data_IF_261789621660
#
_entry.id   IF_261789621660
#
_cell.length_a   1.000
_cell.length_b   1.000
_cell.length_c   1.000
_cell.angle_alpha   90.00
_cell.angle_beta   90.00
_cell.angle_gamma   90.00
#
_symmetry.space_group_name_H-M   'P 1'
#
loop_
_entity.id
_entity.type
_entity.pdbx_description
1 polymer ?
#
# COMPACT_ATOMS: atom_id res chain seq x y z
N UNK A 1 27.31 -11.29 14.14
CA UNK A 1 27.95 -9.71 14.81
C UNK A 1 26.75 -9.05 15.30
N UNK A 2 26.86 -8.69 16.37
CA UNK A 2 26.20 -7.33 16.47
C UNK A 2 26.73 -5.96 15.44
N UNK A 3 25.94 -5.52 15.52
CA UNK A 3 26.61 -3.77 15.22
C UNK A 3 28.05 -3.35 15.05
N UNK A 4 27.64 -2.90 16.71
CA UNK A 4 29.32 -2.91 17.80
C UNK A 4 30.12 -3.64 17.35
N UNK A 5 30.40 -4.97 17.16
CA UNK A 5 31.21 -5.99 17.04
C UNK A 5 31.93 -5.55 15.74
N UNK A 6 30.59 -5.36 14.20
CA UNK A 6 31.41 -5.23 12.97
C UNK A 6 32.11 -3.94 13.02
N UNK A 7 31.43 -2.86 13.45
CA UNK A 7 32.60 -1.59 13.52
C UNK A 7 33.81 -1.75 14.22
N UNK A 8 34.19 -2.44 15.53
CA UNK A 8 34.73 -2.67 16.25
C UNK A 8 35.91 -2.85 15.30
N UNK A 9 35.67 -4.33 14.47
CA UNK A 9 36.42 -5.04 13.51
C UNK A 9 36.85 -4.25 12.53
N UNK A 10 35.62 -3.28 11.91
CA UNK A 10 36.64 -2.79 10.40
C UNK A 10 37.21 -1.46 11.22
N UNK A 11 36.99 -0.64 12.33
CA UNK A 11 37.56 0.50 12.83
C UNK A 11 39.65 -0.51 13.18
N UNK A 12 39.32 -1.38 13.67
CA UNK A 12 41.35 -2.35 13.79
C UNK A 12 41.29 -2.32 12.88
N UNK A 13 40.56 -2.48 11.74
CA UNK A 13 41.84 -2.31 10.12
C UNK A 13 41.67 -1.42 9.73
N UNK A 14 41.78 -0.24 10.01
CA UNK A 14 41.33 1.21 9.84
C UNK A 14 40.50 1.82 8.60
N UNK A 15 39.31 0.51 8.56
CA UNK A 15 38.02 0.98 7.35
C UNK A 15 37.50 1.71 8.48
N UNK A 16 36.99 3.07 7.67
CA UNK A 16 36.07 4.00 8.42
C UNK A 16 34.43 3.78 8.36
N UNK A 17 33.84 4.04 9.64
CA UNK A 17 32.32 3.78 9.46
C UNK A 17 31.57 4.46 9.98
N UNK A 18 31.89 6.12 9.95
CA UNK A 18 31.04 6.71 10.48
C UNK A 18 30.06 7.08 9.34
N UNK A 19 30.01 6.90 8.09
CA UNK A 19 29.19 6.85 6.68
C UNK A 19 28.60 5.83 6.97
N UNK A 20 28.72 4.89 7.47
CA UNK A 20 27.88 3.36 7.34
C UNK A 20 26.58 3.13 8.28
N UNK A 21 25.47 3.59 7.90
CA UNK A 21 24.43 3.52 8.90
C UNK A 21 23.65 2.72 8.76
N UNK A 22 23.26 1.53 7.87
CA UNK A 22 22.85 0.47 7.81
C UNK A 22 23.69 -0.59 8.05
N UNK A 23 23.14 -1.53 8.98
CA UNK A 23 24.03 -2.91 9.30
C UNK A 23 24.46 -3.67 8.05
N UNK A 24 24.04 -3.99 6.75
CA UNK A 24 24.44 -4.55 5.61
C UNK A 24 25.44 -4.00 4.98
N UNK A 25 25.08 -3.09 4.89
CA UNK A 25 26.76 -2.07 4.83
C UNK A 25 27.90 -2.54 5.13
N UNK A 26 27.97 -2.25 6.51
CA UNK A 26 28.93 -2.37 7.28
C UNK A 26 29.31 -4.25 7.03
N UNK A 27 28.41 -5.01 6.96
CA UNK A 27 28.66 -6.32 6.54
C UNK A 27 29.40 -6.72 5.64
N UNK A 28 28.52 -6.01 4.21
CA UNK A 28 29.51 -5.94 2.57
C UNK A 28 31.19 -5.54 3.25
N UNK A 29 31.05 -3.75 3.14
CA UNK A 29 32.52 -3.40 4.17
C UNK A 29 33.61 -4.77 4.47
N UNK A 30 32.81 -5.48 5.52
CA UNK A 30 33.36 -6.66 6.54
C UNK A 30 33.82 -7.48 5.72
N UNK A 31 32.71 -8.22 4.74
CA UNK A 31 32.99 -9.37 3.76
C UNK A 31 34.05 -9.13 2.71
N UNK A 32 33.98 -7.77 2.04
CA UNK A 32 34.87 -7.03 1.09
C UNK A 32 36.00 -7.03 1.34
N UNK A 33 36.51 -6.35 2.89
CA UNK A 33 38.15 -6.58 3.44
C UNK A 33 38.60 -7.93 3.81
N UNK A 34 37.47 -8.69 3.73
CA UNK A 34 38.29 -10.47 4.16
C UNK A 34 38.34 -10.77 3.05
N UNK A 35 37.89 -10.72 1.61
CA UNK A 35 38.16 -11.33 0.70
C UNK A 35 39.44 -10.74 0.05
N UNK A 36 39.51 -9.41 0.25
CA UNK A 36 41.21 -8.98 -0.10
C UNK A 36 41.95 -9.50 0.48
N UNK A 37 41.96 -9.60 2.10
CA UNK A 37 43.00 -10.05 2.71
C UNK A 37 43.29 -11.45 2.89
N UNK A 38 42.60 -12.01 1.93
CA UNK A 38 42.54 -13.99 1.99
C UNK A 38 43.71 -14.00 0.44
N UNK A 39 43.40 -13.20 -0.26
CA UNK A 39 43.93 -12.52 -1.65
C UNK A 39 45.74 -12.17 -1.75
N UNK A 40 45.90 -11.72 -0.88
CA UNK A 40 47.26 -10.84 0.07
C UNK A 40 48.15 -11.81 0.85
N UNK A 41 47.53 -13.09 1.00
CA UNK A 41 47.95 -13.96 1.79
C UNK A 41 48.73 -15.09 1.28
N UNK A 42 48.80 -14.92 0.08
CA UNK A 42 49.82 -15.85 -0.81
C UNK A 42 51.40 -15.55 -0.52
N UNK A 43 51.91 -16.92 -0.63
CA UNK A 43 53.73 -16.29 0.47
C UNK A 43 54.45 -16.22 -0.61
N UNK A 44 55.44 -15.44 -0.56
CA UNK A 44 56.85 -15.32 -1.75
C UNK A 44 57.39 -16.60 -0.96
N UNK A 45 57.82 -17.28 -2.16
CA UNK A 45 58.57 -18.42 -1.96
C UNK A 45 60.45 -17.75 -1.66
N UNK A 46 60.55 -17.81 -0.40
CA UNK A 46 61.78 -17.29 0.30
C UNK A 46 62.48 -18.96 0.70
N UNK A 47 64.07 -19.04 -0.26
CA UNK A 47 64.44 -20.17 -0.13
C UNK A 47 65.05 -19.91 1.43
N UNK A 48 65.01 -21.19 2.58
CA UNK A 48 66.18 -22.06 3.04
C UNK A 48 66.05 -22.96 4.11
N UNK A 49 66.21 -24.30 4.11
CA UNK A 49 66.40 -25.34 4.98
C UNK A 49 66.07 -25.08 6.26
N UNK A 50 65.81 -26.29 6.61
CA UNK A 50 65.26 -27.40 8.12
C UNK A 50 65.09 -26.77 9.02
N UNK A 51 64.42 -27.54 10.27
CA UNK A 51 63.69 -29.34 10.48
C UNK A 51 63.02 -29.06 11.32
N UNK A 52 62.64 -30.54 11.61
CA UNK A 52 61.89 -31.04 12.65
C UNK A 52 60.57 -31.05 12.43
N UNK A 53 59.88 -32.11 12.54
CA UNK A 53 58.80 -33.67 13.09
C UNK A 53 57.96 -32.56 13.91
N UNK A 54 56.40 -32.78 13.09
CA UNK A 54 55.51 -33.24 14.25
C UNK A 54 54.42 -34.43 13.01
N UNK A 55 53.95 -35.34 13.80
CA UNK A 55 53.31 -36.65 13.00
C UNK A 55 51.41 -36.01 13.03
N UNK A 56 50.85 -35.78 11.99
CA UNK A 56 49.31 -36.53 11.77
C UNK A 56 48.89 -37.23 11.00
N UNK A 57 47.88 -38.31 11.27
CA UNK A 57 47.32 -39.50 10.57
C UNK A 57 46.70 -39.16 9.58
N UNK A 58 47.02 -39.78 8.74
CA UNK A 58 45.80 -40.39 7.35
C UNK A 58 44.83 -40.61 6.88
N UNK A 59 43.98 -39.90 6.86
CA UNK A 59 42.48 -40.49 6.75
C UNK A 59 41.80 -40.54 4.89
N UNK A 60 41.51 -41.69 4.30
CA UNK A 60 41.85 -41.96 2.61
C UNK A 60 40.47 -41.46 2.59
N UNK A 61 40.19 -40.56 1.34
CA UNK A 61 39.49 -40.48 0.30
C UNK A 61 39.12 -41.85 -0.33
N UNK A 62 37.66 -42.01 -0.81
CA UNK A 62 37.34 -43.15 -1.72
C UNK A 62 36.31 -42.25 -3.42
N UNK A 63 37.23 -42.18 -3.99
CA UNK A 63 36.62 -41.54 -5.36
C UNK A 63 35.40 -42.63 -6.15
N UNK A 64 34.28 -42.16 -6.23
CA UNK A 64 33.44 -43.03 -7.52
C UNK A 64 33.27 -42.01 -8.69
N UNK A 65 33.40 -42.48 -9.86
CA UNK A 65 33.22 -41.77 -10.83
C UNK A 65 31.96 -42.66 -11.13
N UNK A 66 30.77 -41.63 -12.06
CA UNK A 66 30.43 -42.31 -13.45
C UNK A 66 29.75 -41.43 -14.41
N UNK A 67 30.14 -41.28 -16.06
CA UNK A 67 29.49 -40.67 -16.78
C UNK A 67 28.26 -41.44 -17.69
N UNK A 68 26.98 -40.81 -17.62
CA UNK A 68 26.81 -40.83 -18.87
C UNK A 68 25.95 -39.85 -20.11
N UNK A 69 26.11 -40.05 -21.21
CA UNK A 69 25.19 -38.81 -21.36
C UNK A 69 23.92 -37.76 -21.15
N UNK A 70 23.41 -36.57 -22.24
CA UNK A 70 22.02 -36.21 -22.48
C UNK A 70 21.61 -36.48 -23.72
N UNK A 71 20.15 -36.86 -24.00
CA UNK A 71 19.32 -37.06 -25.12
C UNK A 71 18.95 -35.89 -25.90
N UNK A 72 18.54 -36.08 -27.44
CA UNK A 72 18.69 -34.63 -28.27
C UNK A 72 17.08 -34.51 -28.18
N UNK A 73 16.96 -33.11 -28.70
CA UNK A 73 15.65 -32.38 -29.27
C UNK A 73 15.23 -33.72 -30.41
N UNK A 74 14.00 -33.47 -30.48
CA UNK A 74 13.03 -33.77 -31.74
C UNK A 74 11.72 -33.60 -31.87
N UNK A 75 11.27 -32.82 -32.66
CA UNK A 75 10.09 -31.82 -33.17
C UNK A 75 9.12 -33.00 -33.74
N UNK A 76 7.84 -32.80 -33.72
CA UNK A 76 6.66 -32.92 -34.79
C UNK A 76 4.92 -33.13 -34.76
N UNK A 77 4.21 -32.35 -34.85
CA UNK A 77 3.19 -32.27 -35.57
C UNK A 77 1.97 -33.60 -35.04
N UNK A 78 0.68 -33.32 -34.83
CA UNK A 78 -0.43 -33.41 -34.52
C UNK A 78 -0.59 -34.56 -34.46
N UNK A 79 -2.16 -35.37 -34.70
CA UNK A 79 -3.71 -34.50 -34.31
C UNK A 79 -4.59 -34.96 -32.82
N UNK A 80 -5.62 -34.00 -33.05
CA UNK A 80 -6.59 -34.07 -31.76
C UNK A 80 -7.35 -35.16 -31.88
N UNK A 81 -7.90 -35.96 -30.63
CA UNK A 81 -8.68 -37.28 -30.82
C UNK A 81 -9.36 -36.29 -29.65
N UNK A 82 -11.09 -36.45 -30.05
CA UNK A 82 -12.24 -36.28 -29.01
C UNK A 82 -12.10 -37.56 -28.44
N UNK A 83 -12.63 -37.63 -26.76
CA UNK A 83 -12.74 -38.65 -26.23
C UNK A 83 -13.75 -38.08 -25.46
N UNK A 84 -15.01 -38.25 -25.69
CA UNK A 84 -16.32 -38.31 -24.71
C UNK A 84 -16.56 -39.09 -23.87
N UNK A 85 -16.62 -38.64 -22.72
CA UNK A 85 -16.89 -39.40 -21.36
C UNK A 85 -17.97 -38.73 -20.38
N UNK A 86 -19.20 -39.92 -20.49
CA UNK A 86 -20.70 -39.19 -19.61
C UNK A 86 -19.95 -39.94 -18.32
N UNK A 87 -19.91 -38.60 -17.35
CA UNK A 87 -20.56 -38.96 -16.39
C UNK A 87 -21.78 -38.10 -15.77
N UNK A 88 -22.90 -38.80 -16.00
CA UNK A 88 -23.87 -38.34 -14.77
C UNK A 88 -23.62 -38.18 -13.46
N UNK A 89 -24.01 -36.89 -13.10
CA UNK A 89 -23.82 -37.05 -11.69
C UNK A 89 -25.32 -36.48 -11.22
N UNK A 90 -26.08 -36.79 -10.17
CA UNK A 90 -27.39 -36.75 -9.87
C UNK A 90 -27.27 -35.39 -9.27
N UNK A 91 -27.43 -34.43 -9.00
CA UNK A 91 -27.22 -33.04 -8.35
C UNK A 91 -28.45 -33.15 -7.95
N UNK A 92 -28.67 -32.85 -6.33
CA UNK A 92 -30.29 -32.67 -5.81
C UNK A 92 -31.07 -31.43 -5.68
N UNK A 93 -32.08 -31.18 -6.30
CA UNK A 93 -32.53 -30.26 -6.76
C UNK A 93 -32.79 -29.29 -5.27
N UNK A 94 -31.64 -28.27 -5.16
CA UNK A 94 -32.01 -27.69 -3.57
C UNK A 94 -33.00 -26.63 -4.20
N UNK A 95 -34.06 -26.41 -3.49
CA UNK A 95 -34.86 -24.93 -3.20
C UNK A 95 -33.96 -23.86 -3.40
N UNK A 96 -33.64 -23.56 -4.17
CA UNK A 96 -33.36 -21.76 -3.46
C UNK A 96 -34.05 -21.25 -3.32
N UNK A 97 -34.21 -20.10 -1.74
CA UNK A 97 -35.41 -19.17 -1.30
C UNK A 97 -35.66 -18.46 -2.75
N UNK A 98 -36.72 -17.86 -2.83
CA UNK A 98 -36.98 -16.52 -3.50
C UNK A 98 -35.96 -15.08 -2.66
N UNK A 99 -35.13 -15.10 -3.43
CA UNK A 99 -34.30 -13.70 -2.89
C UNK A 99 -35.52 -12.11 -3.11
N UNK A 100 -36.40 -12.06 -1.89
CA UNK A 100 -37.04 -10.99 -2.90
C UNK A 100 -36.40 -9.83 -2.98
N UNK A 101 -36.70 -9.43 -4.25
CA UNK A 101 -35.91 -8.37 -4.86
C UNK A 101 -35.73 -7.44 -3.99
N UNK A 102 -34.83 -7.02 -3.76
CA UNK A 102 -34.04 -5.29 -3.36
C UNK A 102 -34.83 -4.66 -4.06
N UNK A 103 -35.14 -3.08 -3.51
CA UNK A 103 -35.68 -2.47 -4.31
C UNK A 103 -34.39 -2.23 -5.12
N UNK A 104 -34.85 -1.77 -6.77
CA UNK A 104 -33.36 -0.67 -7.35
C UNK A 104 -33.80 0.50 -6.98
N UNK A 105 -32.40 0.83 -5.82
CA UNK A 105 -32.27 1.66 -4.89
C UNK A 105 -31.98 3.37 -5.99
N UNK A 106 -32.25 3.99 -5.70
CA UNK A 106 -31.77 5.65 -5.81
C UNK A 106 -29.96 6.01 -5.40
N UNK A 107 -29.58 6.66 -6.13
CA UNK A 107 -28.27 6.67 -5.71
C UNK A 107 -28.15 7.41 -4.25
N UNK A 108 -27.23 7.13 -3.13
CA UNK A 108 -27.31 7.48 -1.98
C UNK A 108 -26.40 8.10 -1.78
N UNK A 109 -26.69 9.46 -1.11
CA UNK A 109 -25.66 10.29 -0.80
C UNK A 109 -25.40 10.94 0.87
N UNK A 110 -24.57 10.83 0.75
CA UNK A 110 -23.44 10.58 2.25
C UNK A 110 -22.73 11.75 2.45
N UNK A 111 -23.29 13.24 3.20
CA UNK A 111 -22.09 13.84 3.53
C UNK A 111 -20.99 13.61 3.50
N UNK A 112 -19.30 14.46 3.59
CA UNK A 112 -18.45 14.20 3.41
C UNK A 112 -17.95 14.95 5.07
N UNK A 113 -17.27 14.30 5.75
CA UNK A 113 -16.37 14.83 6.62
C UNK A 113 -15.07 15.49 6.31
N UNK A 114 -14.17 15.82 7.08
CA UNK A 114 -12.46 16.28 6.16
C UNK A 114 -12.23 16.73 7.98
N UNK A 115 -11.24 15.52 8.24
CA UNK A 115 -10.64 15.29 9.31
C UNK A 115 -9.35 15.92 9.17
N UNK A 116 -7.90 15.99 9.86
CA UNK A 116 -6.61 16.69 9.72
C UNK A 116 -6.11 15.61 10.83
N UNK A 117 -5.09 15.02 10.48
CA UNK A 117 -3.99 14.52 11.80
C UNK A 117 -3.33 15.87 12.36
N UNK A 118 -3.10 16.99 12.13
CA UNK A 118 -2.68 18.45 12.63
C UNK A 118 -3.23 18.16 14.07
N UNK A 119 -2.70 17.75 15.19
CA UNK A 119 -3.10 18.38 16.28
C UNK A 119 -2.62 19.99 16.78
N UNK A 120 -3.21 20.83 17.70
CA UNK A 120 -2.35 21.99 17.43
C UNK A 120 -1.32 22.10 18.76
N UNK A 121 -0.52 20.97 19.73
CA UNK A 121 -0.07 20.69 20.08
C UNK A 121 1.05 19.27 19.82
N UNK A 122 2.47 19.60 19.88
CA UNK A 122 3.13 18.50 19.80
C UNK A 122 2.99 16.89 20.24
N UNK A 123 2.91 16.27 19.91
CA UNK A 123 3.25 14.58 20.42
C UNK A 123 4.91 14.35 20.18
N UNK A 124 5.24 14.34 22.05
CA UNK A 124 6.55 14.15 22.26
C UNK A 124 7.07 12.81 22.13
N UNK A 125 7.55 12.51 21.39
CA UNK A 125 8.29 10.85 21.01
C UNK A 125 8.84 10.34 22.31
N UNK A 126 8.37 8.85 22.38
CA UNK A 126 8.73 8.62 23.54
C UNK A 126 9.88 8.40 24.65
N UNK A 127 9.58 9.16 25.65
CA UNK A 127 10.59 9.16 26.85
C UNK A 127 11.64 7.97 26.93
N UNK A 128 13.08 8.49 26.73
CA UNK A 128 14.33 7.46 27.63
C UNK A 128 14.63 6.11 26.99
N UNK A 129 15.57 6.54 26.12
CA UNK A 129 17.21 5.81 26.41
C UNK A 129 18.05 7.12 25.98
N UNK A 130 18.96 7.17 27.06
CA UNK A 130 19.46 8.66 27.04
C UNK A 130 20.46 8.29 25.99
N UNK A 131 20.71 7.68 25.22
CA UNK A 131 22.02 7.20 24.57
C UNK A 131 22.19 7.36 22.60
N UNK A 132 21.31 7.81 22.39
CA UNK A 132 21.06 8.08 20.80
C UNK A 132 20.41 9.53 20.29
N UNK A 133 21.04 10.90 19.84
CA UNK A 133 20.31 11.98 19.59
C UNK A 133 19.56 11.69 18.35
N UNK A 134 19.57 10.60 17.63
CA UNK A 134 18.97 10.46 16.09
C UNK A 134 17.71 9.83 16.33
N UNK A 135 17.40 9.09 17.44
CA UNK A 135 16.06 8.28 17.29
C UNK A 135 14.37 9.90 17.47
N UNK A 136 14.85 10.98 17.94
CA UNK A 136 13.58 11.34 17.69
C UNK A 136 12.84 11.80 16.23
N UNK A 137 11.94 10.56 15.78
CA UNK A 137 11.48 10.49 14.63
C UNK A 137 10.00 11.70 14.84
N UNK A 138 10.20 12.91 13.95
CA UNK A 138 8.90 13.80 13.51
C UNK A 138 7.75 13.72 12.86
N UNK A 139 7.12 13.05 13.63
CA UNK A 139 5.90 12.61 12.74
C UNK A 139 5.45 13.70 12.32
N UNK A 140 5.33 14.89 10.62
CA UNK A 140 4.69 15.71 10.32
C UNK A 140 3.50 15.37 10.00
N UNK A 141 2.24 15.63 10.32
CA UNK A 141 1.21 15.34 10.12
C UNK A 141 1.12 15.97 8.69
N UNK A 142 0.48 15.60 7.42
CA UNK A 142 0.40 15.86 5.94
C UNK A 142 -0.40 16.77 6.55
N UNK A 143 -0.83 17.94 6.08
CA UNK A 143 -2.01 18.46 5.70
C UNK A 143 -3.31 18.49 5.05
N UNK A 144 -3.10 17.12 4.58
CA UNK A 144 -4.17 16.54 3.85
C UNK A 144 -5.21 16.02 4.58
N UNK A 145 -6.08 16.33 4.19
CA UNK A 145 -7.43 16.10 5.09
C UNK A 145 -8.45 14.75 4.34
N UNK A 146 -8.60 13.69 5.41
CA UNK A 146 -9.45 12.45 4.82
C UNK A 146 -10.49 12.58 5.01
N UNK A 147 -11.33 12.37 4.16
CA UNK A 147 -12.77 12.23 3.84
C UNK A 147 -13.55 10.69 4.69
N UNK A 148 -14.55 11.48 5.69
CA UNK A 148 -15.37 10.87 6.45
C UNK A 148 -16.53 10.65 6.17
N UNK A 149 -17.44 9.39 6.83
CA UNK A 149 -18.92 9.70 6.77
C UNK A 149 -19.06 9.35 8.23
N UNK A 150 -21.13 9.42 8.33
CA UNK A 150 -21.48 9.02 9.43
C UNK A 150 -21.87 7.92 8.67
N UNK A 151 -22.45 6.67 9.95
CA UNK A 151 -22.95 5.65 9.87
C UNK A 151 -23.57 5.69 11.28
N UNK A 152 -24.93 5.25 11.05
CA UNK A 152 -25.96 4.73 12.34
C UNK A 152 -26.05 3.11 12.52
N UNK A 153 -26.05 2.59 13.87
CA UNK A 153 -26.20 1.15 13.78
C UNK A 153 -27.40 1.07 14.39
N UNK A 154 -28.67 -0.02 13.61
CA UNK A 154 -29.49 -0.29 14.27
C UNK A 154 -29.63 -0.48 15.85
N UNK A 155 -30.08 -0.29 16.40
CA UNK A 155 -30.59 -0.41 17.83
C UNK A 155 -29.51 0.75 19.14
N UNK A 156 -28.89 1.62 18.30
CA UNK A 156 -28.01 2.20 18.91
C UNK A 156 -28.15 3.83 18.62
N UNK A 157 -28.26 5.10 19.71
CA UNK A 157 -28.71 6.33 19.17
C UNK A 157 -27.47 6.92 18.32
N UNK A 158 -25.96 6.67 18.98
CA UNK A 158 -24.92 7.37 18.76
C UNK A 158 -24.92 6.70 16.76
N UNK A 159 -24.27 7.97 16.35
CA UNK A 159 -23.42 7.47 14.96
C UNK A 159 -22.04 7.37 14.80
N UNK A 160 -21.81 6.31 14.20
CA UNK A 160 -19.95 6.11 13.82
C UNK A 160 -19.43 6.92 12.95
N UNK A 161 -18.29 8.15 13.20
CA UNK A 161 -17.71 8.52 12.00
C UNK A 161 -16.43 8.19 11.75
N UNK A 162 -16.09 7.44 10.76
CA UNK A 162 -15.62 6.45 9.81
C UNK A 162 -14.98 7.54 8.61
N UNK A 163 -13.65 6.74 8.70
CA UNK A 163 -12.48 7.19 7.54
C UNK A 163 -12.60 6.38 6.13
N UNK A 164 -13.22 7.07 5.34
CA UNK A 164 -13.46 6.37 3.77
C UNK A 164 -11.88 5.32 2.84
N UNK A 165 -11.63 4.81 3.80
CA UNK A 165 -10.56 4.25 3.00
C UNK A 165 -10.34 3.00 1.83
N UNK A 166 -10.25 3.25 0.52
CA UNK A 166 -9.51 2.22 -0.68
C UNK A 166 -8.63 1.47 -0.25
N UNK A 167 -7.48 1.91 0.05
CA UNK A 167 -6.46 0.80 0.81
C UNK A 167 -7.06 0.04 1.83
N UNK A 168 -7.84 0.27 2.67
CA UNK A 168 -8.73 -0.93 3.84
C UNK A 168 -9.24 -2.18 2.84
N UNK A 169 -9.20 -3.27 2.95
CA UNK A 169 -9.62 -4.28 2.56
C UNK A 169 -11.42 -4.65 3.36
N UNK A 170 -11.17 -4.55 4.61
CA UNK A 170 -12.08 -4.52 5.39
C UNK A 170 -12.87 -3.31 6.08
N UNK A 171 -13.41 -3.80 6.90
CA UNK A 171 -14.97 -2.81 8.52
C UNK A 171 -13.41 -2.42 9.25
N UNK A 172 -12.90 -1.59 9.96
CA UNK A 172 -12.32 -1.72 10.99
C UNK A 172 -12.82 -0.56 12.24
N UNK A 173 -12.89 -0.86 13.11
CA UNK A 173 -13.33 -0.04 14.87
C UNK A 173 -12.37 0.39 15.21
N UNK A 174 -12.22 0.89 16.34
CA UNK A 174 -11.78 0.75 17.87
C UNK A 174 -12.40 -0.39 19.09
N UNK A 175 -11.23 -0.65 19.46
CA UNK A 175 -11.79 -1.57 20.58
C UNK A 175 -12.86 -1.11 21.38
N UNK A 176 -13.13 0.14 22.20
CA UNK A 176 -13.65 1.03 22.87
C UNK A 176 -15.27 1.10 22.24
N UNK A 177 -15.27 1.02 21.01
CA UNK A 177 -16.54 1.09 19.67
C UNK A 177 -16.76 -0.27 19.96
N UNK A 178 -15.92 -1.18 20.08
CA UNK A 178 -16.38 -2.82 19.11
C UNK A 178 -16.82 -3.17 21.01
N UNK A 179 -16.74 -2.31 21.91
CA UNK A 179 -17.23 -2.99 22.97
C UNK A 179 -18.44 -1.71 23.79
N UNK A 180 -18.78 -0.65 23.22
CA UNK A 180 -19.90 0.22 23.00
C UNK A 180 -20.87 -0.68 22.49
N UNK A 181 -20.76 -0.91 21.00
CA UNK A 181 -22.06 -2.04 20.30
C UNK A 181 -21.67 -3.22 20.77
N UNK A 182 -21.29 -3.83 21.97
CA UNK A 182 -21.34 -5.17 21.82
C UNK A 182 -20.98 -6.23 20.49
N UNK A 183 -20.06 -5.64 19.81
CA UNK A 183 -19.96 -6.20 18.29
C UNK A 183 -19.06 -7.49 18.72
N UNK A 184 -18.59 -7.38 20.07
CA UNK A 184 -17.20 -8.28 20.15
C UNK A 184 -17.69 -9.95 20.11
N UNK A 185 -16.72 -11.01 19.74
CA UNK A 185 -17.20 -12.39 18.92
C UNK A 185 -18.53 -12.49 18.95
N UNK A 186 -19.44 -11.57 18.07
CA UNK A 186 -20.12 -12.12 17.42
C UNK A 186 -20.06 -13.00 16.18
N UNK A 187 -18.80 -13.09 15.88
CA UNK A 187 -18.38 -13.66 14.50
C UNK A 187 -17.54 -14.43 14.78
N UNK A 188 -17.35 -15.85 16.03
CA UNK A 188 -16.05 -16.49 16.51
C UNK A 188 -15.60 -17.32 15.07
N UNK A 189 -16.37 -17.46 14.33
CA UNK A 189 -15.48 -18.28 12.79
C UNK A 189 -14.64 -18.10 11.99
N UNK A 190 -14.39 -16.65 11.91
CA UNK A 190 -13.84 -15.72 10.65
C UNK A 190 -12.59 -15.64 11.61
N UNK A 191 -11.59 -15.74 10.84
CA UNK A 191 -9.62 -16.07 11.10
C UNK A 191 -9.59 -14.16 9.82
N UNK A 192 -9.19 -13.10 10.71
CA UNK A 192 -8.55 -12.30 10.39
C UNK A 192 -7.37 -12.20 10.54
N UNK A 193 -6.31 -11.76 9.25
CA UNK A 193 -5.55 -11.21 8.94
C UNK A 193 -5.13 -9.89 8.89
N UNK A 194 -4.47 -9.13 9.77
CA UNK A 194 -4.41 -7.61 9.01
C UNK A 194 -2.89 -7.11 8.52
N UNK A 195 -2.60 -6.56 7.74
CA UNK A 195 -1.51 -5.93 7.32
C UNK A 195 -1.72 -4.66 6.89
N UNK A 196 -1.08 -3.48 7.89
CA UNK A 196 -0.72 -2.43 7.37
C UNK A 196 0.20 -1.88 7.12
N UNK A 197 0.26 -0.32 7.31
CA UNK A 197 1.04 0.15 6.50
C UNK A 197 2.58 0.10 7.11
N UNK A 198 2.98 -0.40 8.41
CA UNK A 198 4.08 -0.63 9.16
C UNK A 198 4.42 -1.93 9.72
N UNK A 199 3.53 -3.01 9.04
CA UNK A 199 3.38 -4.19 8.78
C UNK A 199 1.99 -5.54 9.26
N UNK A 200 2.32 -6.27 9.69
CA UNK A 200 1.36 -7.29 9.89
C UNK A 200 1.30 -7.63 11.40
N UNK A 201 0.28 -7.23 11.86
CA UNK A 201 -0.39 -7.12 13.10
C UNK A 201 -0.84 -8.59 13.63
N UNK A 202 0.37 -9.15 14.25
CA UNK A 202 -0.07 -10.78 15.22
C UNK A 202 -1.65 -10.75 15.51
N UNK A 203 -2.05 -11.87 14.93
CA UNK A 203 -3.46 -12.47 15.45
C UNK A 203 -3.90 -12.29 17.20
N UNK A 204 -3.59 -12.05 18.05
CA UNK A 204 -3.40 -12.33 19.32
C UNK A 204 -4.58 -11.16 20.02
N UNK A 205 -4.56 -10.15 19.04
CA UNK A 205 -5.32 -8.68 19.75
C UNK A 205 -6.26 -8.42 18.74
N UNK A 206 -6.86 -9.15 18.09
CA UNK A 206 -8.08 -8.31 16.84
C UNK A 206 -9.43 -9.19 17.36
N UNK A 207 -10.07 -8.38 17.86
CA UNK A 207 -11.47 -8.98 18.24
C UNK A 207 -12.88 -8.88 17.34
N UNK A 208 -13.34 -10.17 16.40
CA UNK A 208 -13.71 -9.78 15.67
C UNK A 208 -15.81 -9.82 15.75
N UNK A 209 -16.24 -9.19 14.78
CA UNK A 209 -17.79 -8.97 15.20
C UNK A 209 -18.27 -9.29 13.83
N UNK A 210 -19.68 -8.87 14.15
CA UNK A 210 -20.70 -8.64 12.58
C UNK A 210 -21.54 -7.49 12.97
N UNK A 211 -21.78 -6.61 11.96
CA UNK A 211 -22.52 -5.22 11.98
C UNK A 211 -23.57 -5.46 11.35
N UNK A 212 -25.02 -5.59 11.25
CA UNK A 212 -26.09 -5.68 10.83
C UNK A 212 -26.47 -4.60 10.92
N UNK A 213 -27.44 -3.91 10.03
CA UNK A 213 -28.75 -3.29 9.50
C UNK A 213 -27.95 -2.03 9.92
N UNK A 214 -27.22 -1.52 9.35
CA UNK A 214 -26.06 -0.63 9.25
C UNK A 214 -26.82 1.15 8.53
N UNK A 215 -27.29 1.67 8.58
CA UNK A 215 -27.94 2.61 7.92
C UNK A 215 -26.77 3.95 7.84
N UNK A 216 -27.61 4.95 6.93
CA UNK A 216 -26.89 5.94 6.53
C UNK A 216 -27.98 6.90 6.79
N UNK A 217 -27.78 8.96 6.46
CA UNK A 217 -28.68 9.66 7.04
C UNK A 217 -30.10 9.34 6.03
N UNK A 218 -29.39 9.25 4.61
CA UNK A 218 -30.67 8.73 3.88
C UNK A 218 -31.49 7.78 4.12
N UNK A 219 -31.38 7.16 5.26
CA UNK A 219 -32.05 5.49 5.73
C UNK A 219 -31.60 4.67 4.82
N UNK A 220 -31.06 4.31 3.92
CA UNK A 220 -30.15 2.88 2.91
C UNK A 220 -29.34 2.35 3.90
N UNK A 221 -29.86 1.33 4.12
CA UNK A 221 -29.85 -0.24 4.69
C UNK A 221 -28.29 -0.98 4.11
N UNK A 222 -27.51 -0.91 4.11
CA UNK A 222 -26.20 -1.79 4.27
C UNK A 222 -26.33 -2.92 4.75
N UNK A 223 -25.76 -4.43 3.31
CA UNK A 223 -25.92 -5.63 3.96
C UNK A 223 -24.56 -5.69 4.83
N UNK A 224 -24.88 -6.77 5.51
CA UNK A 224 -24.18 -7.56 6.67
C UNK A 224 -22.77 -7.36 6.70
N UNK A 225 -21.87 -6.50 7.49
CA UNK A 225 -20.59 -6.16 7.54
C UNK A 225 -19.61 -7.30 8.66
N UNK A 226 -18.76 -8.04 8.19
CA UNK A 226 -18.24 -8.22 8.81
C UNK A 226 -16.85 -7.32 9.51
N UNK A 227 -16.39 -7.07 10.92
CA UNK A 227 -16.14 -5.95 11.67
C UNK A 227 -14.79 -6.44 12.57
N UNK A 228 -13.46 -5.52 11.91
CA UNK A 228 -12.31 -5.80 12.86
C UNK A 228 -12.32 -5.09 13.85
N UNK A 229 -11.84 -5.16 15.57
CA UNK A 229 -11.36 -4.44 16.43
C UNK A 229 -9.83 -4.73 16.65
N UNK A 230 -9.38 -3.63 16.34
CA UNK A 230 -8.20 -3.20 16.39
C UNK A 230 -7.60 -1.71 16.82
N UNK A 231 -7.15 -1.55 17.74
CA UNK A 231 -6.43 -0.08 17.70
C UNK A 231 -5.78 0.59 17.07
N UNK A 232 -6.11 1.30 16.71
CA UNK A 232 -5.77 2.55 15.31
C UNK A 232 -5.23 3.90 15.85
N UNK A 233 -3.92 3.70 16.50
CA UNK A 233 -3.57 5.56 17.08
C UNK A 233 -2.59 6.19 15.78
N UNK A 234 -2.68 5.61 14.81
CA UNK A 234 -2.42 6.81 13.66
C UNK A 234 -4.16 7.33 13.20
N UNK A 235 -5.09 7.14 13.86
CA UNK A 235 -6.35 7.43 13.38
C UNK A 235 -6.30 8.86 14.12
N UNK A 236 -7.50 9.83 13.87
CA UNK A 236 -7.76 10.96 14.72
C UNK A 236 -8.75 10.40 15.28
N UNK A 237 -8.47 11.34 16.66
CA UNK A 237 -9.52 10.68 17.98
C UNK A 237 -10.71 11.18 18.27
N UNK A 238 -11.46 11.48 17.21
CA UNK A 238 -12.61 12.14 16.40
C UNK A 238 -13.40 11.13 15.79
N UNK A 239 -12.84 9.96 14.95
CA UNK A 239 -13.12 8.84 14.38
C UNK A 239 -12.95 7.53 14.98
N UNK A 240 -14.03 6.58 14.87
CA UNK A 240 -14.33 5.49 15.38
C UNK A 240 -13.56 4.61 14.70
N UNK A 241 -13.34 4.68 13.55
CA UNK A 241 -12.73 3.44 13.03
C UNK A 241 -12.51 3.85 11.06
N UNK A 242 -12.35 2.70 10.31
CA UNK A 242 -11.92 2.73 8.99
C UNK A 242 -13.10 1.67 8.41
N UNK A 243 -13.97 2.45 7.43
CA UNK A 243 -14.08 1.62 6.29
C UNK A 243 -13.97 1.85 4.86
N UNK A 244 -13.58 0.23 4.06
CA UNK A 244 -13.41 0.01 3.01
C UNK A 244 -13.89 -0.85 2.54
N UNK A 245 -12.93 -1.07 1.53
CA UNK A 245 -13.42 -2.50 0.33
C UNK A 245 -14.94 -3.07 0.33
N UNK A 246 -15.13 -3.63 1.77
CA UNK A 246 -15.98 -4.78 2.20
C UNK A 246 -17.38 -4.12 1.80
N UNK A 247 -17.24 -2.67 2.57
CA UNK A 247 -17.83 -1.62 2.45
C UNK A 247 -18.33 -0.95 0.54
N UNK A 248 -17.56 -0.47 0.24
CA UNK A 248 -17.62 0.20 -0.93
C UNK A 248 -17.99 -1.12 -2.39
N UNK A 249 -17.38 -2.12 -2.07
CA UNK A 249 -17.66 -3.05 -3.36
C UNK A 249 -19.40 -3.59 -3.23
N UNK A 250 -20.11 -2.68 -2.31
CA UNK A 250 -21.22 -3.25 -1.95
C UNK A 250 -22.31 -2.68 -3.40
N UNK A 251 -21.69 -1.61 -3.38
CA UNK A 251 -22.27 -0.44 -4.56
C UNK A 251 -21.61 -0.81 -6.38
N UNK A 252 -22.37 -0.32 -7.04
CA UNK A 252 -21.51 -0.42 -8.39
C UNK A 252 -20.82 0.42 -9.14
N UNK A 253 -20.44 1.77 -8.71
CA UNK A 253 -19.90 2.73 -8.58
C UNK A 253 -19.90 3.99 -7.38
N UNK A 254 -18.68 4.27 -7.24
CA UNK A 254 -18.96 5.36 -5.96
C UNK A 254 -17.97 6.53 -6.43
N UNK A 255 -18.86 7.84 -6.30
CA UNK A 255 -17.87 8.85 -6.14
C UNK A 255 -17.55 9.66 -5.14
N UNK A 256 -16.51 10.21 -4.76
CA UNK A 256 -15.85 11.62 -4.12
C UNK A 256 -16.10 12.73 -4.56
N UNK A 257 -17.39 13.47 -4.43
CA UNK A 257 -17.77 14.76 -4.86
C UNK A 257 -17.01 15.14 -4.18
N UNK A 258 -16.11 16.10 -4.37
CA UNK A 258 -14.85 17.08 -3.60
C UNK A 258 -15.66 18.46 -3.35
N UNK A 259 -16.17 18.90 -4.43
CA UNK A 259 -17.20 20.22 -5.04
C UNK A 259 -17.83 20.79 -3.78
N UNK A 260 -18.95 19.45 -3.90
CA UNK A 260 -20.05 19.18 -3.08
C UNK A 260 -20.13 19.00 -1.29
N UNK A 261 -18.80 17.96 -1.16
CA UNK A 261 -18.66 17.41 -0.03
C UNK A 261 -19.74 16.32 0.36
N UNK A 262 -19.40 15.72 -0.69
CA UNK A 262 -20.70 14.55 -0.61
C UNK A 262 -19.89 12.92 -1.19
N UNK A 263 -19.96 11.78 -0.59
CA UNK A 263 -20.08 10.73 -1.11
C UNK A 263 -21.14 10.10 -1.93
N UNK A 264 -20.83 9.88 -3.11
CA UNK A 264 -22.46 9.27 -4.13
C UNK A 264 -22.06 7.48 -4.62
N UNK A 265 -23.10 6.94 -3.86
CA UNK A 265 -22.90 5.62 -3.51
C UNK A 265 -23.87 5.08 -4.50
N UNK A 266 -23.78 4.60 -5.99
CA UNK A 266 -25.14 3.88 -6.49
C UNK A 266 -25.00 2.67 -6.40
N UNK A 267 -26.39 1.67 -6.15
CA UNK A 267 -26.66 0.41 -6.07
C UNK A 267 -26.63 0.05 -7.28
N UNK A 268 -26.00 -1.67 -6.92
CA UNK A 268 -25.97 -2.18 -8.58
C UNK A 268 -27.95 -2.65 -9.06
N UNK A 269 -27.32 -2.48 -10.37
CA UNK A 269 -28.53 -2.29 -11.10
C UNK A 269 -29.45 -1.13 -11.08
N UNK A 270 -29.03 -0.10 -10.49
CA UNK A 270 -29.89 1.02 -10.29
C UNK A 270 -29.99 1.40 -11.95
N UNK A 271 -31.23 2.38 -12.25
CA UNK A 271 -31.45 3.03 -13.66
C UNK A 271 -31.39 5.09 -13.66
N UNK A 272 -31.28 4.90 -12.12
CA UNK A 272 -31.74 6.57 -12.08
C UNK A 272 -30.24 7.44 -13.28
N UNK A 273 -30.28 8.80 -13.04
CA UNK A 273 -28.79 9.29 -13.48
C UNK A 273 -28.34 9.44 -12.23
N UNK A 274 -26.75 9.32 -12.51
CA UNK A 274 -25.86 8.48 -11.73
C UNK A 274 -25.49 10.48 -11.27
N UNK A 275 -24.60 11.26 -12.16
CA UNK A 275 -24.12 12.79 -12.23
C UNK A 275 -24.12 13.01 -13.28
N UNK A 276 -24.57 14.06 -13.92
CA UNK A 276 -24.09 14.75 -14.82
C UNK A 276 -22.76 15.38 -15.42
N UNK A 277 -22.04 14.69 -16.40
CA UNK A 277 -20.81 15.10 -16.53
C UNK A 277 -20.46 15.55 -17.57
N UNK A 278 -21.60 16.35 -17.93
CA UNK A 278 -21.41 17.44 -19.24
C UNK A 278 -20.70 18.59 -18.87
N UNK A 279 -20.78 19.39 -17.63
CA UNK A 279 -20.22 20.02 -17.46
C UNK A 279 -19.04 19.88 -16.99
N UNK A 280 -18.43 18.74 -16.78
CA UNK A 280 -16.83 18.33 -16.43
C UNK A 280 -15.83 17.92 -17.63
N UNK A 281 -14.49 18.44 -17.30
CA UNK A 281 -13.37 17.45 -18.10
C UNK A 281 -13.12 16.59 -17.60
N UNK A 282 -12.49 15.62 -17.90
CA UNK A 282 -12.18 14.62 -17.75
C UNK A 282 -10.36 14.84 -17.31
N UNK A 283 -9.83 14.89 -16.22
CA UNK A 283 -8.66 15.20 -15.91
C UNK A 283 -7.51 13.89 -15.93
N UNK A 284 -7.91 12.81 -15.64
CA UNK A 284 -7.50 11.40 -15.98
C UNK A 284 -8.13 10.37 -15.36
N UNK A 285 -7.57 9.25 -15.84
CA UNK A 285 -8.43 8.18 -16.01
C UNK A 285 -7.63 6.27 -16.21
N UNK A 286 -7.66 5.71 -15.63
CA UNK A 286 -6.82 4.41 -15.79
C UNK A 286 -8.19 3.45 -15.09
N UNK A 287 -7.51 1.85 -15.40
CA UNK A 287 -7.65 0.54 -14.80
C UNK A 287 -7.01 0.36 -13.56
N UNK A 288 -8.24 0.10 -12.51
CA UNK A 288 -7.83 -0.49 -11.54
C UNK A 288 -7.05 -1.65 -11.59
N UNK A 289 -6.31 -2.43 -11.07
CA UNK A 289 -5.83 -4.17 -10.60
C UNK A 289 -5.61 -4.07 -8.89
N UNK A 290 -6.52 -5.07 -9.00
CA UNK A 290 -6.64 -5.85 -7.76
C UNK A 290 -5.26 -6.42 -6.96
N UNK A 291 -4.26 -5.78 -6.48
CA UNK A 291 -3.41 -6.67 -5.82
C UNK A 291 -3.58 -7.46 -4.77
N UNK A 292 -2.52 -8.63 -4.44
CA UNK A 292 -3.29 -9.57 -3.14
C UNK A 292 -3.49 -9.43 -2.25
N UNK A 293 -3.50 -8.44 -1.48
CA UNK A 293 -3.93 -7.87 -0.57
C UNK A 293 -5.54 -7.41 -0.75
N UNK A 294 -6.30 -7.71 -1.81
CA UNK A 294 -7.15 -7.35 -1.42
C UNK A 294 -7.95 -5.54 -2.43
N UNK A 295 -7.13 -5.47 -2.54
CA UNK A 295 -7.06 -3.41 -2.83
C UNK A 295 -6.63 -3.27 -4.28
N UNK A 296 -7.18 -1.71 -4.68
CA UNK A 296 -6.47 -1.67 -5.19
C UNK A 296 -5.22 -0.95 -5.78
N UNK A 297 -4.72 -1.12 -7.44
CA UNK A 297 -3.36 -0.47 -7.65
C UNK A 297 -3.81 0.30 -8.80
N UNK A 298 -3.06 1.33 -9.02
CA UNK A 298 -3.07 2.30 -10.60
C UNK A 298 -1.37 2.83 -11.07
N UNK A 299 -1.51 2.45 -12.34
CA UNK A 299 -0.30 2.75 -12.88
C UNK A 299 -0.23 4.01 -13.50
N UNK A 300 0.89 4.72 -12.73
CA UNK A 300 0.99 6.14 -12.75
C UNK A 300 2.03 6.68 -12.82
N UNK A 301 2.39 8.16 -13.93
CA UNK A 301 3.52 8.87 -14.48
C UNK A 301 3.63 9.68 -14.11
N UNK A 302 4.81 10.29 -13.49
CA UNK A 302 5.15 11.66 -12.61
C UNK A 302 6.06 12.14 -13.34
N UNK A 303 6.01 13.17 -13.72
CA UNK A 303 6.44 14.34 -14.32
C UNK A 303 7.43 13.43 -15.83
N UNK A 304 6.13 12.92 -16.42
CA UNK A 304 6.60 12.20 -17.49
C UNK A 304 7.14 11.01 -17.12
N UNK A 305 7.49 10.58 -15.94
CA UNK A 305 8.26 9.42 -16.03
C UNK A 305 7.80 7.84 -15.03
N UNK A 306 7.92 6.87 -15.20
CA UNK A 306 7.51 5.53 -14.77
C UNK A 306 7.11 4.70 -15.94
N UNK A 307 5.76 4.08 -15.86
CA UNK A 307 5.03 4.09 -14.92
C UNK A 307 5.36 3.30 -13.71
N UNK A 308 4.91 4.23 -12.52
CA UNK A 308 4.99 3.41 -11.18
C UNK A 308 3.64 2.83 -10.86
N UNK A 309 3.56 1.51 -10.45
CA UNK A 309 2.51 1.06 -9.92
C UNK A 309 2.18 1.50 -8.39
N UNK A 310 0.87 1.86 -8.14
CA UNK A 310 0.99 2.52 -6.44
C UNK A 310 -0.54 2.28 -6.18
N UNK A 311 -0.89 2.05 -4.48
CA UNK A 311 -1.76 1.34 -4.01
C UNK A 311 -2.67 2.97 -3.65
N UNK A 312 -3.96 2.92 -4.26
CA UNK A 312 -5.06 3.38 -4.33
C UNK A 312 -5.54 3.87 -2.78
N UNK A 313 -5.17 4.99 -1.80
CA UNK A 313 -5.37 4.79 -0.94
C UNK A 313 -5.90 6.36 -0.22
N UNK A 314 -7.31 6.26 -0.13
CA UNK A 314 -7.91 7.52 0.41
C UNK A 314 -7.83 7.49 2.02
N UNK A 315 -7.04 6.90 2.32
CA UNK A 315 -7.03 6.92 3.59
C UNK A 315 -5.61 7.56 4.18
N UNK A 316 -4.41 7.67 3.24
CA UNK A 316 -3.46 8.06 3.22
C UNK A 316 -3.39 10.04 3.05
N UNK A 317 -3.45 10.73 3.97
CA UNK A 317 -3.05 12.17 3.51
C UNK A 317 -1.86 12.27 2.93
N UNK A 318 -1.00 11.75 2.60
CA UNK A 318 0.00 12.18 1.20
C UNK A 318 0.40 11.07 0.60
N UNK A 319 1.04 10.98 -0.30
CA UNK A 319 1.44 10.33 -1.53
C UNK A 319 3.17 9.93 -0.88
N UNK A 320 2.99 8.69 -1.45
CA UNK A 320 4.58 7.70 -0.67
C UNK A 320 4.97 7.12 -1.91
N UNK A 321 6.64 6.79 -1.90
CA UNK A 321 7.61 5.67 -2.91
C UNK A 321 8.13 5.19 -1.74
N UNK A 322 8.47 4.08 -2.35
CA UNK A 322 9.32 2.88 -1.84
C UNK A 322 10.50 3.44 -3.22
N UNK A 323 11.75 2.72 -2.25
CA UNK A 323 12.81 3.03 -3.68
C UNK A 323 12.67 2.10 -4.65
N UNK A 324 11.58 0.97 -4.81
CA UNK A 324 11.35 0.53 -5.78
C UNK A 324 10.75 1.42 -6.79
N UNK A 325 9.71 2.26 -6.96
CA UNK A 325 9.06 3.07 -6.96
C UNK A 325 9.97 4.21 -7.92
N UNK A 326 10.74 4.81 -6.99
CA UNK A 326 11.71 5.83 -7.39
C UNK A 326 12.61 5.30 -8.59
N UNK A 327 13.15 3.37 -8.51
CA UNK A 327 13.36 3.39 -9.34
C UNK A 327 12.73 2.90 -11.09
N UNK A 328 11.62 2.37 -10.79
CA UNK A 328 10.40 2.13 -11.89
C UNK A 328 10.23 4.04 -12.42
N UNK A 329 10.95 5.02 -11.65
CA UNK A 329 11.28 6.36 -12.64
C UNK A 329 12.70 6.58 -12.98
N UNK A 330 13.03 5.51 -13.17
CA UNK A 330 14.43 6.09 -13.33
C UNK A 330 15.37 6.93 -13.28
N UNK A 331 14.81 6.45 -11.59
CA UNK A 331 15.77 7.57 -10.81
C UNK A 331 16.21 6.75 -9.62
N UNK A 332 17.55 7.01 -9.24
CA UNK A 332 17.90 6.48 -7.86
C UNK A 332 18.40 7.88 -6.65
N UNK A 333 19.14 7.71 -5.53
CA UNK A 333 19.48 8.49 -4.39
C UNK A 333 20.28 9.30 -4.70
N UNK A 334 20.72 9.53 -6.01
CA UNK A 334 21.44 10.62 -7.07
C UNK A 334 21.02 11.68 -7.24
N UNK A 335 19.73 10.98 -8.11
CA UNK A 335 19.35 12.14 -9.39
C UNK A 335 18.55 13.78 -8.56
N UNK A 336 18.74 14.35 -9.36
CA UNK A 336 18.43 16.16 -9.12
C UNK A 336 17.40 15.98 -8.32
N UNK A 337 16.06 15.42 -8.64
CA UNK A 337 14.70 15.93 -8.33
C UNK A 337 14.08 15.30 -6.80
N UNK A 338 15.52 14.30 -6.39
CA UNK A 338 15.25 13.82 -5.58
C UNK A 338 16.22 14.16 -3.80
N UNK A 339 15.58 14.60 -3.36
CA UNK A 339 16.20 15.39 -2.03
C UNK A 339 16.10 14.60 -0.70
N UNK A 340 17.38 14.55 -0.29
CA UNK A 340 17.19 14.28 1.37
C UNK A 340 16.55 14.67 2.38
N UNK A 341 15.63 14.21 3.39
CA UNK A 341 15.23 15.16 4.38
C UNK A 341 16.16 14.83 5.19
N UNK A 342 16.20 16.49 5.23
CA UNK A 342 17.09 16.78 6.54
C UNK A 342 16.37 16.79 7.89
N UNK A 343 15.42 16.91 7.68
CA UNK A 343 14.16 16.52 8.98
C UNK A 343 14.14 15.24 9.10
N UNK A 344 13.92 14.25 10.82
CA UNK A 344 13.77 12.79 10.91
C UNK A 344 12.05 12.92 10.59
N UNK A 345 11.29 12.96 9.48
CA UNK A 345 9.93 12.67 8.64
C UNK A 345 9.68 11.39 9.11
N UNK A 346 8.68 11.17 9.77
CA UNK A 346 8.05 9.69 10.22
C UNK A 346 6.93 9.89 9.64
N UNK A 347 6.00 8.71 9.00
CA UNK A 347 5.05 8.27 8.74
C UNK A 347 4.41 7.18 9.78
N UNK A 348 2.91 7.73 10.60
CA UNK A 348 2.76 6.26 11.39
C UNK A 348 1.44 5.30 10.63
N UNK A 349 2.14 3.88 10.52
CA UNK A 349 1.01 3.02 10.38
C UNK A 349 -0.06 2.93 11.58
N UNK A 350 -0.83 2.58 10.70
CA UNK A 350 -2.03 2.26 12.07
C UNK A 350 -1.98 1.16 12.68
N UNK A 351 -0.66 0.39 12.72
CA UNK A 351 -0.72 0.00 13.83
C UNK A 351 0.58 0.68 15.06
N UNK A 352 0.56 1.94 14.55
CA UNK A 352 1.18 2.68 15.55
C UNK A 352 2.71 2.46 15.61
N UNK A 353 3.93 2.56 14.25
CA UNK A 353 5.40 1.94 14.71
C UNK A 353 5.17 3.48 13.05
N UNK A 354 6.15 3.70 14.45
CA UNK A 354 7.12 4.95 13.47
C UNK A 354 7.82 4.51 12.01
N UNK A 355 7.46 4.82 11.43
CA UNK A 355 8.81 4.41 9.71
C UNK A 355 8.87 5.88 9.14
N UNK A 356 10.68 5.95 9.03
CA UNK A 356 11.56 6.79 8.40
C UNK A 356 11.40 7.12 7.22
N UNK A 357 11.13 8.31 6.70
CA UNK A 357 10.77 8.84 5.40
C UNK A 357 11.89 9.49 5.38
N UNK A 358 13.28 8.67 4.36
CA UNK A 358 14.54 9.02 4.39
C UNK A 358 14.58 10.57 3.30
N UNK A 359 14.08 10.11 2.34
CA UNK A 359 13.88 11.31 0.86
C UNK A 359 12.72 11.77 0.51
N UNK A 360 12.89 12.58 -0.79
CA UNK A 360 11.60 13.18 -1.11
C UNK A 360 12.25 13.38 -2.65
N UNK A 361 10.82 12.78 -3.73
CA UNK A 361 10.55 13.58 -4.72
C UNK A 361 10.00 14.47 -5.06
N UNK A 362 10.65 15.66 -5.49
CA UNK A 362 9.48 17.18 -5.64
C UNK A 362 8.98 17.01 -7.34
N UNK A 363 7.68 16.97 -6.98
CA UNK A 363 6.92 16.52 -8.23
C UNK A 363 6.19 17.96 -9.12
N UNK A 364 6.80 18.64 -9.89
CA UNK A 364 6.72 19.79 -10.48
C UNK A 364 5.65 19.81 -11.43
N UNK A 365 5.24 19.07 -12.50
CA UNK A 365 4.58 19.42 -13.61
C UNK A 365 3.40 18.90 -13.21
N UNK A 366 3.28 17.55 -13.37
CA UNK A 366 2.34 17.02 -13.89
C UNK A 366 2.25 15.33 -13.56
N UNK A 367 0.70 14.75 -12.87
CA UNK A 367 0.52 13.23 -12.64
C UNK A 367 -0.85 12.58 -14.39
N UNK A 368 0.10 11.41 -14.46
CA UNK A 368 -1.35 11.31 -15.79
C UNK A 368 -1.43 9.60 -15.13
N UNK A 369 -2.47 9.39 -14.88
CA UNK A 369 -2.89 7.68 -15.23
C UNK A 369 -2.57 7.42 -16.15
N UNK A 370 -2.03 5.93 -16.34
CA UNK A 370 -1.59 5.69 -17.51
C UNK A 370 -1.66 3.95 -17.29
N UNK A 371 -2.31 3.54 -18.23
CA UNK A 371 -2.74 2.07 -18.34
C UNK A 371 -1.71 1.63 -19.85
N UNK A 372 -1.43 2.55 -20.65
CA UNK A 372 -0.14 2.66 -21.27
C UNK A 372 1.31 2.58 -21.27
N UNK A 373 1.92 2.10 -21.27
CA UNK A 373 3.66 2.39 -21.06
C UNK A 373 4.06 2.99 -22.19
N UNK A 374 3.40 3.21 -23.77
CA UNK A 374 4.41 3.42 -24.27
C UNK A 374 4.02 5.80 -24.42
N UNK A 375 3.48 6.09 -23.65
CA UNK A 375 2.69 7.15 -23.24
C UNK A 375 4.06 8.19 -22.14
N UNK A 376 4.60 7.04 -21.57
CA UNK A 376 5.60 7.57 -20.49
C UNK A 376 6.87 8.82 -21.64
N UNK A 377 7.08 9.61 -21.13
CA UNK A 377 7.98 10.98 -21.70
C UNK A 377 7.07 11.71 -22.75
N UNK A 378 6.14 11.58 -23.09
CA UNK A 378 5.05 12.29 -24.05
C UNK A 378 4.15 12.58 -22.47
N UNK A 379 3.70 13.97 -22.21
CA UNK A 379 2.43 14.21 -21.33
C UNK A 379 1.26 14.19 -22.47
N UNK A 380 0.24 12.85 -21.72
CA UNK A 380 -0.39 12.60 -22.43
C UNK A 380 -1.73 13.85 -22.42
N UNK A 381 -2.74 13.68 -23.11
CA UNK A 381 -3.35 14.57 -23.23
C UNK A 381 -4.50 14.70 -21.77
N UNK A 382 -4.69 13.81 -21.41
CA UNK A 382 -5.12 13.68 -19.74
C UNK A 382 -4.10 13.37 -19.03
N UNK A 383 -4.18 14.45 -17.85
CA UNK A 383 -3.34 14.28 -16.82
C UNK A 383 -3.43 15.49 -15.86
N UNK A 384 -3.19 15.53 -14.60
CA UNK A 384 -3.51 16.45 -13.36
C UNK A 384 -2.23 17.21 -13.26
N UNK A 385 -2.85 18.47 -13.43
CA UNK A 385 -1.25 19.49 -13.16
C UNK A 385 -1.35 20.03 -11.72
N UNK A 386 0.44 19.68 -11.37
CA UNK A 386 0.75 19.99 -10.14
C UNK A 386 0.50 21.33 -9.41
N UNK A 387 1.18 22.22 -10.63
CA UNK A 387 1.77 23.90 -10.43
C UNK A 387 0.49 24.83 -10.46
N UNK A 388 -0.63 24.44 -10.75
CA UNK A 388 -1.57 25.19 -10.83
C UNK A 388 -1.88 25.99 -9.67
N UNK A 389 -1.46 27.09 -9.27
CA UNK A 389 -2.22 27.83 -8.19
C UNK A 389 -1.50 27.96 -6.72
N UNK A 390 -2.01 28.26 -6.19
CA UNK A 390 -1.30 28.67 -4.64
C UNK A 390 -0.73 27.26 -3.55
N UNK A 391 -1.23 25.91 -3.95
CA UNK A 391 -0.79 24.84 -3.65
C UNK A 391 0.59 24.00 -3.98
N UNK A 392 1.45 24.90 -4.81
CA UNK A 392 3.03 24.46 -4.92
C UNK A 392 3.42 23.21 -5.32
N UNK A 393 4.56 22.65 -5.31
CA UNK A 393 4.54 21.35 -5.51
C UNK A 393 4.17 20.46 -4.72
N UNK A 394 3.91 19.18 -5.40
CA UNK A 394 3.54 18.36 -4.51
C UNK A 394 4.72 17.44 -3.90
N UNK A 395 4.87 17.13 -2.82
CA UNK A 395 6.11 16.57 -1.90
C UNK A 395 5.75 15.12 -1.62
N UNK A 396 6.65 14.40 -2.56
CA UNK A 396 6.37 12.34 -2.48
C UNK A 396 7.41 12.29 -1.49
N UNK A 397 6.94 11.48 -0.20
CA UNK A 397 8.15 11.45 0.58
C UNK A 397 7.89 9.99 0.09
N UNK A 398 9.87 9.80 -0.04
CA UNK A 398 10.29 8.29 0.34
C UNK A 398 10.72 7.13 1.51
N UNK A 399 10.39 6.00 1.77
CA UNK A 399 10.49 5.57 2.63
C UNK A 399 10.33 3.72 2.35
N UNK A 400 10.87 3.05 2.73
CA UNK A 400 10.53 1.81 2.62
C UNK A 400 9.43 1.44 3.81
N UNK A 401 8.71 1.47 3.49
CA UNK A 401 6.92 0.91 3.84
C UNK A 401 6.90 -0.60 3.78
N UNK A 402 6.59 -1.19 5.48
CA UNK A 402 6.39 -2.33 5.14
C UNK A 402 5.17 -3.17 4.31
N UNK A 403 4.16 -2.57 4.08
CA UNK A 403 3.04 -2.35 3.54
C UNK A 403 3.59 -3.34 1.99
N UNK A 404 4.73 -2.10 1.04
CA UNK A 404 5.05 -2.35 -0.16
C UNK A 404 6.62 -3.02 0.15
N UNK A 405 6.69 -3.92 1.05
CA UNK A 405 7.75 -4.58 0.90
C UNK A 405 6.67 -5.94 0.74
N UNK A 406 5.52 -6.23 1.54
CA UNK A 406 4.93 -7.54 0.68
C UNK A 406 4.38 -6.21 -0.60
N UNK A 407 3.62 -7.04 -1.30
CA UNK A 407 3.39 -6.25 -3.06
C UNK A 407 4.74 -6.33 -3.26
N UNK A 408 6.12 -6.30 -2.75
CA UNK A 408 6.93 -6.19 -3.81
C UNK A 408 6.91 -6.90 -4.68
N UNK A 409 6.76 -8.53 -5.13
CA UNK A 409 6.68 -9.37 -5.92
C UNK A 409 4.96 -8.58 -6.99
N UNK A 410 4.72 -8.11 -6.78
CA UNK A 410 3.85 -7.50 -7.39
C UNK A 410 4.30 -5.95 -8.01
N UNK A 411 5.96 -5.39 -8.21
CA UNK A 411 6.22 -4.51 -8.28
C UNK A 411 5.36 -2.94 -7.61
N UNK A 412 4.58 -2.97 -6.25
CA UNK A 412 3.97 -2.23 -6.22
C UNK A 412 5.20 -0.89 -5.60
N UNK A 413 4.98 0.22 -6.27
CA UNK A 413 6.00 1.12 -5.74
C UNK A 413 6.13 2.48 -5.23
N UNK A 414 4.46 2.39 -4.36
CA UNK A 414 4.06 3.57 -3.86
C UNK A 414 3.00 3.55 -3.38
N UNK A 415 2.27 4.75 -2.88
CA UNK A 415 0.64 4.89 -2.56
C UNK A 415 0.65 6.47 -2.97
N UNK A 416 -0.51 6.48 -3.41
CA UNK A 416 -1.57 7.16 -3.92
C UNK A 416 -2.10 8.22 -3.07
N UNK A 417 -1.91 9.10 -2.09
CA UNK A 417 -2.99 9.53 -1.01
C UNK A 417 -3.68 10.64 -1.24
N UNK A 418 -4.26 11.86 -0.56
CA UNK A 418 -5.27 12.30 -0.32
C UNK A 418 -4.82 13.59 -1.14
N UNK A 419 -3.71 14.09 -0.74
CA UNK A 419 -3.07 15.28 -1.58
C UNK A 419 -2.99 15.26 -2.80
N UNK A 420 -3.27 14.34 -3.38
CA UNK A 420 -3.26 14.00 -5.00
C UNK A 420 -4.39 13.62 -5.40
N UNK A 421 -5.40 12.68 -4.95
CA UNK A 421 -7.00 12.44 -4.88
C UNK A 421 -7.91 13.69 -5.00
N UNK A 422 -7.35 14.63 -4.23
CA UNK A 422 -8.37 16.03 -3.86
C UNK A 422 -7.77 16.56 -4.97
N UNK A 423 -6.94 16.59 -5.71
CA UNK A 423 -6.66 17.62 -6.63
C UNK A 423 -8.07 17.61 -7.86
N UNK A 424 -8.73 17.05 -7.99
CA UNK A 424 -9.94 16.96 -8.56
C UNK A 424 -11.20 17.27 -8.21
N UNK A 425 -12.45 17.97 -8.28
CA UNK A 425 -13.69 18.03 -8.16
C UNK A 425 -14.40 16.96 -7.87
N UNK A 426 -14.28 15.99 -8.49
CA UNK A 426 -14.96 15.04 -8.48
C UNK A 426 -13.95 13.13 -8.99
N UNK A 427 -13.96 12.87 -7.42
CA UNK A 427 -13.37 11.16 -8.47
C UNK A 427 -13.84 9.85 -7.96
N UNK A 428 -14.43 9.43 -9.27
CA UNK A 428 -15.10 8.40 -10.03
C UNK A 428 -14.70 6.89 -9.88
N UNK A 429 -14.86 6.26 -9.04
CA UNK A 429 -14.17 4.89 -8.71
C UNK A 429 -15.35 3.70 -9.66
N UNK A 430 -15.68 3.26 -11.14
CA UNK A 430 -16.41 2.44 -11.85
C UNK A 430 -16.11 0.76 -11.62
N UNK A 431 -17.07 0.14 -10.48
CA UNK A 431 -16.67 -1.13 -9.74
C UNK A 431 -16.48 -2.18 -10.62
N UNK A 432 -18.02 -1.92 -11.31
CA UNK A 432 -18.89 -3.18 -12.12
C UNK A 432 -19.47 -2.67 -13.20
N UNK A 433 -18.88 -1.76 -13.89
CA UNK A 433 -19.05 -1.01 -15.07
C UNK A 433 -18.86 -2.34 -16.30
N UNK A 434 -18.70 -2.32 -17.51
CA UNK A 434 -18.98 -2.07 -18.89
C UNK A 434 -17.59 -2.95 -18.92
N UNK A 435 -16.59 -2.83 -18.06
CA UNK A 435 -15.25 -3.42 -18.01
C UNK A 435 -15.08 -4.50 -17.00
N UNK A 436 -14.25 -5.43 -16.98
CA UNK A 436 -14.24 -6.77 -16.22
C UNK A 436 -13.58 -6.22 -14.81
N UNK A 437 -12.43 -4.90 -15.41
CA UNK A 437 -12.03 -4.35 -13.74
C UNK A 437 -12.73 -3.07 -13.87
N UNK A 438 -12.32 -2.93 -12.01
CA UNK A 438 -12.56 -1.63 -11.46
C UNK A 438 -11.86 -0.31 -12.36
N UNK A 439 -13.08 0.65 -12.62
CA UNK A 439 -12.15 1.73 -13.55
C UNK A 439 -11.63 2.99 -12.10
N UNK A 440 -10.60 4.07 -12.48
CA UNK A 440 -10.88 5.45 -11.62
C UNK A 440 -10.39 6.83 -12.53
N UNK A 441 -11.58 7.37 -12.64
CA UNK A 441 -11.61 8.94 -13.40
C UNK A 441 -11.74 9.83 -12.80
N UNK A 442 -10.91 10.60 -12.82
CA UNK A 442 -10.98 12.31 -12.02
C UNK A 442 -11.20 13.70 -13.21
N UNK A 443 -11.86 13.89 -12.69
CA UNK A 443 -12.91 15.14 -12.89
C UNK A 443 -12.87 16.31 -12.47
N UNK A 444 -12.45 17.76 -13.25
CA UNK A 444 -13.02 19.37 -12.82
C UNK A 444 -13.89 19.59 -13.58
N UNK A 445 -14.30 20.65 -13.01
CA UNK A 445 -15.73 21.57 -13.14
C UNK A 445 -14.85 22.91 -14.18
N UNK A 446 -15.36 22.49 -15.62
CA UNK A 446 -15.12 23.49 -16.87
C UNK A 446 -15.38 24.98 -16.29
N UNK A 447 -15.95 25.25 -15.53
CA UNK A 447 -16.31 26.42 -15.07
C UNK A 447 -15.26 27.07 -13.78
N UNK A 448 -14.45 26.33 -13.66
CA UNK A 448 -12.75 26.41 -12.65
C UNK A 448 -11.72 26.68 -13.22
N UNK A 449 -11.73 27.06 -14.74
CA UNK A 449 -10.51 27.36 -15.72
C UNK A 449 -10.41 28.66 -16.30
N UNK A 450 -10.63 29.40 -15.65
CA UNK A 450 -10.64 31.02 -15.76
C UNK A 450 -10.24 31.93 -14.71
#
# INVERSE_FOLDING_TARGET
MRVREIKSKLESVGIDTSDAFEKDELVKRLVDYSMQNDLNSIPEETTQNSTGNSTVKKKKKKKKKLNTPPPDIISEDEPLIETTSNVQSSIPKSNKPEMKSKARGSVTRVPLGFHSTQPSSSIPSAKTTTDNPYNQVFLRPSPGKYPSIQLSLEGFECKLTLLVDTACSGFILRPNIMSLYKLQNTAPNVNISMTAAAGTANIGGVSVGNVKNARMDDGTILEDMIVAGQDIGALPQELDGIIGLSFLKQFEKIAFDFQNGQLLLMPPRSQDEWIDLSSMELMAKSQCKTCRIGVWTVDMSLDGRGPVKMLLDSGAAATFLNWNGVTALNMDRSHPLIQRNTDAMGLMGADNVALQLTHRFVLKNRVNLTSDLSAVGAFGPLGIEVQSGDNGPLNIDIGDLPVLETLKGENVGGIVGSDLLMRCDLLLLDLKGSSSQPEISMYNSRDNFY
#
